data_IF_405960097734
#
_entry.id   IF_405960097734
#
_cell.length_a   1.000
_cell.length_b   1.000
_cell.length_c   1.000
_cell.angle_alpha   90.00
_cell.angle_beta   90.00
_cell.angle_gamma   90.00
#
_symmetry.space_group_name_H-M   'P 1'
#
loop_
_entity.id
_entity.type
_entity.pdbx_description
1 polymer ?
#
# COMPACT_ATOMS: atom_id res chain seq x y z
N UNK A 1 -69.09 16.83 -40.02
CA UNK A 1 -67.68 16.50 -40.61
C UNK A 1 -66.35 16.19 -39.80
N UNK A 2 -66.97 16.94 -38.24
CA UNK A 2 -65.63 16.89 -37.22
C UNK A 2 -65.33 15.45 -36.63
N UNK A 3 -66.36 14.54 -36.93
CA UNK A 3 -65.43 13.41 -35.97
C UNK A 3 -64.29 12.32 -36.96
N UNK A 4 -64.32 12.34 -38.08
CA UNK A 4 -63.98 11.78 -39.26
C UNK A 4 -62.30 12.34 -39.05
N UNK A 5 -62.53 13.73 -38.91
CA UNK A 5 -61.11 14.62 -39.08
C UNK A 5 -59.99 14.52 -37.52
N UNK A 6 -60.84 14.21 -36.40
CA UNK A 6 -60.16 13.70 -35.47
C UNK A 6 -59.57 12.21 -35.36
N UNK A 7 -60.11 11.11 -35.76
CA UNK A 7 -60.15 10.07 -36.02
C UNK A 7 -58.67 10.05 -36.82
N UNK A 8 -58.39 10.70 -38.19
CA UNK A 8 -57.75 11.03 -39.01
C UNK A 8 -56.24 11.04 -38.27
N UNK A 9 -56.49 12.33 -37.69
CA UNK A 9 -55.58 13.13 -36.83
C UNK A 9 -54.62 12.72 -35.65
N UNK A 10 -55.69 10.97 -35.12
CA UNK A 10 -55.68 10.14 -33.99
C UNK A 10 -54.31 9.00 -34.73
N UNK A 11 -54.72 8.65 -36.17
CA UNK A 11 -54.00 8.15 -36.94
C UNK A 11 -52.86 8.37 -37.26
N UNK A 12 -52.81 9.56 -37.62
CA UNK A 12 -51.31 10.13 -37.86
C UNK A 12 -50.40 10.15 -36.80
N UNK A 13 -50.69 11.12 -35.62
CA UNK A 13 -49.94 10.75 -34.16
C UNK A 13 -49.65 9.45 -33.89
N UNK A 14 -50.28 8.23 -34.29
CA UNK A 14 -50.06 7.17 -34.01
C UNK A 14 -48.98 6.61 -34.77
N UNK A 15 -48.86 6.96 -36.50
CA UNK A 15 -48.21 6.35 -36.65
C UNK A 15 -46.30 7.78 -36.70
N UNK A 16 -46.93 8.75 -36.57
CA UNK A 16 -45.58 9.48 -36.24
C UNK A 16 -44.72 8.97 -35.04
N UNK A 17 -45.71 8.75 -33.87
CA UNK A 17 -45.44 8.40 -32.77
C UNK A 17 -44.30 6.82 -32.78
N UNK A 18 -45.40 6.25 -33.30
CA UNK A 18 -44.41 4.83 -34.17
C UNK A 18 -43.65 4.69 -34.71
N UNK A 19 -43.51 5.40 -35.81
CA UNK A 19 -42.34 5.80 -37.01
C UNK A 19 -40.82 6.30 -35.96
N UNK A 20 -41.23 7.29 -34.79
CA UNK A 20 -40.37 8.10 -34.00
C UNK A 20 -39.62 6.70 -33.13
N UNK A 21 -40.28 5.96 -32.21
CA UNK A 21 -40.43 5.00 -31.79
C UNK A 21 -39.72 3.74 -32.47
N UNK A 22 -39.93 3.51 -33.18
CA UNK A 22 -39.35 3.15 -34.66
C UNK A 22 -37.78 3.29 -34.74
N UNK A 23 -37.29 4.82 -35.38
CA UNK A 23 -36.21 5.21 -35.64
C UNK A 23 -35.59 5.40 -34.23
N UNK A 24 -35.88 5.72 -33.11
CA UNK A 24 -34.88 5.89 -32.13
C UNK A 24 -34.55 4.75 -31.15
N UNK A 25 -36.11 3.82 -30.93
CA UNK A 25 -35.79 2.70 -29.84
C UNK A 25 -35.52 1.20 -30.71
N UNK A 26 -35.36 1.05 -32.28
CA UNK A 26 -35.06 -0.31 -32.95
C UNK A 26 -33.72 -0.11 -32.43
N UNK A 27 -32.95 0.97 -33.46
CA UNK A 27 -31.89 1.02 -33.31
C UNK A 27 -31.04 0.41 -31.91
N UNK A 28 -31.66 1.00 -31.07
CA UNK A 28 -31.08 0.69 -29.65
C UNK A 28 -31.01 -0.65 -28.78
N UNK A 29 -31.99 -1.60 -29.45
CA UNK A 29 -32.51 -3.32 -29.12
C UNK A 29 -32.35 -4.08 -30.16
N UNK A 30 -32.21 -3.80 -31.57
CA UNK A 30 -31.42 -4.46 -32.86
C UNK A 30 -30.48 -3.98 -33.34
N UNK A 31 -29.35 -4.27 -32.66
CA UNK A 31 -28.15 -3.60 -33.83
C UNK A 31 -27.70 -4.64 -34.28
N UNK A 32 -27.67 -4.11 -35.84
CA UNK A 32 -27.52 -4.72 -37.08
C UNK A 32 -27.54 -3.89 -37.61
N UNK A 33 -27.52 -2.56 -37.75
CA UNK A 33 -26.63 -1.47 -38.57
C UNK A 33 -25.46 -1.38 -37.98
N UNK A 34 -24.34 -2.31 -39.10
CA UNK A 34 -23.12 -2.21 -39.26
C UNK A 34 -22.14 -1.17 -39.74
N UNK A 35 -22.43 -0.55 -38.66
CA UNK A 35 -20.68 -0.11 -38.66
C UNK A 35 -20.00 -0.95 -37.73
N UNK A 36 -19.87 -1.92 -38.16
CA UNK A 36 -18.57 -2.67 -37.86
C UNK A 36 -17.25 -2.27 -37.14
N UNK A 37 -17.75 -1.94 -35.90
CA UNK A 37 -17.03 -0.91 -34.72
C UNK A 37 -15.75 -2.24 -34.82
N UNK A 38 -16.29 -3.48 -35.13
CA UNK A 38 -14.68 -4.39 -34.89
C UNK A 38 -13.79 -3.89 -35.63
N UNK A 39 -13.77 -3.23 -36.67
CA UNK A 39 -12.95 -2.82 -37.55
C UNK A 39 -11.92 -1.67 -36.80
N UNK A 40 -12.98 -0.50 -36.65
CA UNK A 40 -12.16 0.45 -35.78
C UNK A 40 -11.56 0.26 -34.06
N UNK A 41 -12.48 -1.28 -33.60
CA UNK A 41 -11.72 -1.77 -32.35
C UNK A 41 -10.79 -2.81 -32.35
N UNK A 42 -10.57 -3.30 -33.80
CA UNK A 42 -9.38 -3.53 -34.22
C UNK A 42 -8.35 -3.45 -34.37
N UNK A 43 -8.55 -1.88 -34.91
CA UNK A 43 -7.18 -0.79 -35.23
C UNK A 43 -6.50 -0.26 -34.17
N UNK A 44 -7.73 0.36 -32.84
CA UNK A 44 -7.43 0.72 -31.59
C UNK A 44 -7.09 -0.36 -30.93
N UNK A 45 -5.54 -0.53 -30.62
CA UNK A 45 -4.87 -1.42 -30.47
C UNK A 45 -3.65 -0.59 -29.33
N UNK A 46 -3.38 -1.08 -27.49
CA UNK A 46 -3.11 -0.95 -26.88
C UNK A 46 -2.54 -1.91 -26.20
N UNK A 47 -1.36 -1.66 -25.09
CA UNK A 47 -0.74 -2.28 -23.94
C UNK A 47 -0.36 -1.43 -23.00
N UNK A 48 -0.85 -2.28 -21.93
CA UNK A 48 -0.08 -1.57 -20.49
C UNK A 48 1.59 -2.19 -20.24
N UNK A 49 2.17 -1.46 -20.10
CA UNK A 49 3.58 -1.32 -20.01
C UNK A 49 3.90 -1.18 -18.64
N UNK A 50 3.40 -0.61 -17.92
CA UNK A 50 3.61 -0.39 -16.31
C UNK A 50 2.43 -0.73 -15.56
N UNK A 51 2.20 -0.77 -14.57
CA UNK A 51 0.79 -0.17 -13.46
C UNK A 51 1.70 -0.29 -11.59
N UNK A 52 1.83 0.66 -11.30
CA UNK A 52 2.24 0.86 -9.92
C UNK A 52 1.77 1.78 -9.04
N UNK A 53 1.97 1.43 -7.86
CA UNK A 53 1.39 2.25 -6.76
C UNK A 53 2.22 3.83 -7.04
N UNK A 54 1.79 4.91 -7.17
CA UNK A 54 2.47 6.02 -7.58
C UNK A 54 3.25 6.72 -5.94
N UNK A 55 4.44 6.83 -6.34
CA UNK A 55 5.43 7.54 -4.96
C UNK A 55 5.31 9.17 -5.50
N UNK A 56 4.31 9.99 -5.43
CA UNK A 56 4.14 11.31 -5.36
C UNK A 56 4.72 11.65 -4.41
N UNK A 57 4.61 11.66 -2.75
CA UNK A 57 5.09 12.25 -1.94
C UNK A 57 7.02 11.75 -1.91
N UNK A 58 7.72 12.42 -1.96
CA UNK A 58 8.73 12.35 -1.37
C UNK A 58 8.37 11.95 0.37
N UNK A 59 8.73 10.88 0.52
CA UNK A 59 8.33 10.77 2.18
C UNK A 59 9.41 12.04 3.25
N UNK A 60 8.88 12.79 4.03
CA UNK A 60 10.09 13.21 4.87
C UNK A 60 9.89 12.63 5.94
N UNK A 61 10.79 11.66 5.87
CA UNK A 61 11.14 10.97 7.31
C UNK A 61 11.20 11.88 8.46
N UNK A 62 10.84 12.00 9.53
CA UNK A 62 10.87 12.01 10.84
C UNK A 62 12.66 11.91 11.11
N UNK A 63 13.66 12.63 12.17
CA UNK A 63 14.77 12.29 12.42
C UNK A 63 14.84 10.82 13.46
N UNK A 64 15.46 9.61 13.02
CA UNK A 64 16.31 8.80 13.52
C UNK A 64 16.40 9.28 15.44
N UNK A 65 15.88 8.68 16.31
CA UNK A 65 16.44 9.16 17.84
C UNK A 65 17.60 8.73 17.94
N UNK A 66 18.71 9.38 18.26
CA UNK A 66 20.11 9.18 18.46
C UNK A 66 20.02 7.70 19.81
N UNK A 67 20.58 7.13 19.43
CA UNK A 67 20.96 6.04 20.56
C UNK A 67 21.43 6.38 21.97
N UNK A 68 21.27 7.71 22.13
CA UNK A 68 21.47 8.51 23.52
C UNK A 68 20.46 8.90 24.01
N UNK A 69 19.44 9.05 23.24
CA UNK A 69 18.01 9.49 23.63
C UNK A 69 17.43 7.78 24.66
N UNK A 70 17.83 6.62 24.03
CA UNK A 70 17.71 5.75 24.76
C UNK A 70 17.79 5.51 26.38
N UNK A 71 16.43 5.52 26.66
CA UNK A 71 16.22 5.57 28.69
C UNK A 71 17.48 4.85 29.37
N UNK A 72 18.13 3.48 28.60
CA UNK A 72 18.97 2.99 29.11
C UNK A 72 20.36 2.72 28.71
N UNK A 73 20.43 4.17 27.49
CA UNK A 73 21.91 4.34 27.00
C UNK A 73 22.60 2.77 26.04
N UNK A 74 23.40 2.98 25.64
CA UNK A 74 24.01 2.15 24.00
C UNK A 74 25.12 1.37 24.53
N UNK A 75 25.67 1.70 26.04
CA UNK A 75 26.73 0.79 26.19
C UNK A 75 26.32 -0.17 27.26
N UNK A 76 26.57 -1.42 27.52
CA UNK A 76 26.61 -2.14 28.69
C UNK A 76 27.38 -1.68 30.07
N UNK A 77 26.49 -2.15 31.17
CA UNK A 77 27.36 -1.56 32.13
C UNK A 77 28.48 -2.84 32.56
N UNK A 78 29.31 -2.75 33.06
CA UNK A 78 30.51 -3.33 33.73
C UNK A 78 29.99 -4.09 34.90
N UNK A 79 30.06 -5.55 34.88
CA UNK A 79 30.72 -6.89 34.01
C UNK A 79 29.64 -6.76 32.87
N UNK A 80 29.91 -7.03 31.81
CA UNK A 80 29.67 -7.92 30.73
C UNK A 80 30.35 -8.62 30.18
N UNK A 81 29.97 -9.64 29.47
CA UNK A 81 30.47 -10.97 28.35
C UNK A 81 30.44 -10.27 26.51
N UNK A 82 31.79 -10.13 26.18
CA UNK A 82 31.28 -10.56 24.83
C UNK A 82 31.08 -11.56 23.79
N UNK A 83 30.09 -11.85 23.44
CA UNK A 83 29.84 -12.60 22.62
C UNK A 83 30.86 -13.33 21.60
N UNK A 84 31.47 -14.05 21.37
CA UNK A 84 32.60 -13.83 19.95
C UNK A 84 31.71 -15.50 19.24
N UNK A 85 30.96 -15.21 19.08
CA UNK A 85 30.36 -16.73 17.85
C UNK A 85 28.86 -16.95 18.68
N UNK A 86 28.68 -17.42 20.08
CA UNK A 86 27.38 -18.09 20.40
C UNK A 86 27.28 -17.97 22.34
N UNK A 87 25.98 -17.72 22.78
CA UNK A 87 25.74 -17.67 23.82
C UNK A 87 24.71 -18.93 24.12
N UNK A 88 25.37 -19.88 24.56
CA UNK A 88 24.55 -21.40 24.76
C UNK A 88 24.23 -21.87 26.21
N UNK A 89 24.69 -20.66 27.07
CA UNK A 89 24.35 -21.71 28.55
C UNK A 89 24.09 -20.24 29.44
N UNK A 90 23.27 -20.54 30.01
CA UNK A 90 22.29 -19.19 30.47
C UNK A 90 23.75 -18.33 31.55
N UNK A 91 23.35 -17.10 31.20
CA UNK A 91 24.36 -16.06 31.40
C UNK A 91 23.34 -14.90 32.28
N UNK A 92 23.76 -14.59 33.63
CA UNK A 92 23.22 -13.73 34.53
C UNK A 92 23.53 -12.12 34.32
N UNK A 93 24.47 -11.79 33.23
CA UNK A 93 25.01 -9.88 33.19
C UNK A 93 24.96 -10.02 31.74
N UNK A 94 25.49 -8.61 31.42
CA UNK A 94 25.14 -7.84 30.34
C UNK A 94 25.97 -8.99 29.13
N UNK A 95 25.21 -8.75 27.91
CA UNK A 95 26.16 -9.61 27.09
C UNK A 95 26.36 -8.31 25.56
N UNK A 96 27.49 -8.20 25.19
CA UNK A 96 28.13 -7.03 24.34
C UNK A 96 28.23 -8.22 23.29
N UNK A 97 27.84 -8.21 21.85
CA UNK A 97 28.33 -8.09 20.05
C UNK A 97 28.87 -7.21 19.83
N UNK A 98 30.18 -7.63 19.50
CA UNK A 98 31.26 -6.36 19.60
C UNK A 98 31.06 -6.16 17.93
N UNK A 99 32.15 -5.03 17.64
CA UNK A 99 31.59 -4.43 16.23
C UNK A 99 32.21 -5.08 15.54
N UNK A 100 31.70 -5.61 14.51
CA UNK A 100 31.46 -6.01 13.09
C UNK A 100 31.43 -8.28 13.70
N UNK A 101 30.96 -8.06 14.72
CA UNK A 101 31.26 -9.47 15.29
C UNK A 101 29.94 -10.42 15.06
N UNK A 102 29.43 -11.22 15.08
CA UNK A 102 28.42 -11.99 15.00
C UNK A 102 27.90 -13.23 16.44
N UNK A 103 26.76 -13.00 17.11
CA UNK A 103 26.36 -13.42 17.87
C UNK A 103 25.02 -14.20 17.73
N UNK A 104 24.78 -15.79 18.04
CA UNK A 104 23.94 -16.39 18.51
C UNK A 104 23.52 -16.59 19.49
N UNK A 105 22.44 -16.44 20.12
CA UNK A 105 21.89 -16.31 21.80
C UNK A 105 20.97 -17.86 21.55
N UNK A 106 21.10 -19.09 21.98
CA UNK A 106 19.99 -19.76 22.29
C UNK A 106 19.68 -20.20 24.12
N UNK A 107 20.11 -19.59 24.58
CA UNK A 107 19.92 -19.88 26.06
C UNK A 107 19.85 -17.91 26.73
N UNK A 108 19.01 -18.23 28.22
CA UNK A 108 18.81 -17.10 28.87
C UNK A 108 19.66 -15.77 28.90
N UNK A 109 19.88 -14.79 28.91
CA UNK A 109 20.91 -13.84 29.18
C UNK A 109 20.00 -12.40 29.63
N UNK A 110 21.05 -11.60 30.52
CA UNK A 110 20.28 -10.09 30.65
C UNK A 110 20.17 -9.46 29.53
N UNK A 111 20.64 -7.88 29.73
CA UNK A 111 20.79 -7.10 28.32
C UNK A 111 21.40 -7.46 27.33
N UNK A 112 21.00 -7.21 26.15
CA UNK A 112 21.85 -7.57 25.17
C UNK A 112 22.44 -5.79 23.79
N UNK A 113 23.55 -6.02 24.30
CA UNK A 113 24.04 -4.39 23.17
C UNK A 113 24.79 -5.24 22.38
N UNK A 114 24.39 -4.49 20.47
CA UNK A 114 24.53 -5.06 19.61
C UNK A 114 25.32 -3.64 18.95
N UNK A 115 26.74 -4.40 19.03
CA UNK A 115 27.40 -2.79 18.37
C UNK A 115 27.61 -2.61 16.91
N UNK A 116 28.16 -1.90 16.35
CA UNK A 116 28.27 -1.09 14.86
C UNK A 116 28.73 -2.07 13.80
N UNK A 117 28.13 -2.73 12.81
CA UNK A 117 28.10 -3.48 11.54
C UNK A 117 28.07 -5.21 12.12
N UNK A 118 27.21 -5.01 13.20
CA UNK A 118 27.54 -6.56 14.21
C UNK A 118 26.13 -7.22 13.90
N UNK A 119 26.15 -8.88 14.21
CA UNK A 119 25.15 -9.54 13.52
C UNK A 119 24.28 -9.99 15.04
N UNK A 120 23.23 -10.34 15.67
CA UNK A 120 22.80 -10.80 16.71
C UNK A 120 21.45 -11.95 15.67
N UNK A 121 21.56 -13.05 16.16
CA UNK A 121 20.93 -13.93 16.16
C UNK A 121 19.83 -14.62 17.66
N UNK A 122 18.78 -14.55 17.88
CA UNK A 122 18.25 -15.40 19.13
C UNK A 122 17.22 -15.89 18.57
N UNK A 123 17.72 -17.24 19.12
CA UNK A 123 16.47 -18.55 18.88
C UNK A 123 16.00 -19.14 20.18
N UNK A 124 15.06 -19.23 20.64
CA UNK A 124 14.18 -19.82 21.75
C UNK A 124 14.75 -19.13 22.96
N UNK A 125 15.13 -18.44 22.98
CA UNK A 125 15.66 -17.96 23.74
C UNK A 125 15.00 -16.15 24.84
N UNK A 126 15.82 -16.19 26.04
CA UNK A 126 14.59 -15.04 26.55
C UNK A 126 16.09 -14.23 27.06
N UNK A 127 15.86 -12.87 26.96
CA UNK A 127 16.67 -11.88 26.67
C UNK A 127 16.01 -11.01 28.22
N UNK A 128 15.89 -11.43 29.32
CA UNK A 128 15.78 -10.55 30.72
C UNK A 128 15.41 -9.57 30.88
N UNK A 129 16.77 -8.78 30.39
CA UNK A 129 16.87 -7.57 30.34
C UNK A 129 16.33 -6.81 28.88
N UNK A 130 16.91 -6.12 28.69
CA UNK A 130 16.64 -5.01 27.50
C UNK A 130 17.53 -5.40 26.37
N UNK A 131 17.23 -4.99 25.31
CA UNK A 131 18.01 -4.93 23.99
C UNK A 131 18.34 -3.86 23.40
N UNK A 132 19.19 -4.01 23.23
CA UNK A 132 19.93 -2.40 21.96
C UNK A 132 20.39 -3.32 20.85
N UNK A 133 19.93 -2.45 19.67
CA UNK A 133 21.05 -2.24 18.44
C UNK A 133 21.25 -0.94 18.58
N UNK A 134 22.71 -0.60 18.22
CA UNK A 134 23.03 0.62 17.62
C UNK A 134 24.42 0.90 16.30
N UNK A 135 23.63 0.94 14.95
CA UNK A 135 24.26 0.92 13.98
C UNK A 135 24.13 -0.53 13.37
N UNK A 136 24.12 -1.74 13.88
CA UNK A 136 24.02 -3.00 13.45
C UNK A 136 23.64 -3.47 12.11
N UNK A 137 24.33 -4.34 12.04
CA UNK A 137 24.01 -4.88 10.57
C UNK A 137 22.97 -5.57 10.09
N UNK A 138 22.65 -6.77 11.18
CA UNK A 138 21.25 -7.57 11.94
C UNK A 138 20.39 -7.66 13.02
N UNK A 139 19.42 -7.73 13.52
CA UNK A 139 19.37 -8.33 14.48
C UNK A 139 17.79 -9.22 13.98
N UNK A 140 18.39 -10.60 14.42
CA UNK A 140 16.97 -11.49 13.99
C UNK A 140 16.57 -12.18 15.21
N UNK A 141 15.26 -12.17 15.29
CA UNK A 141 14.76 -12.97 17.01
C UNK A 141 13.73 -13.65 16.29
N UNK A 142 13.90 -15.07 16.53
CA UNK A 142 13.30 -15.99 16.31
C UNK A 142 12.69 -16.96 17.27
N UNK A 143 11.01 -16.53 17.95
CA UNK A 143 10.77 -17.16 18.97
C UNK A 143 11.77 -16.51 19.72
N UNK A 144 12.04 -15.40 20.45
CA UNK A 144 12.79 -14.78 21.23
C UNK A 144 11.37 -13.93 22.22
N UNK A 145 12.10 -14.09 23.27
CA UNK A 145 11.64 -13.12 24.75
C UNK A 145 12.18 -12.07 24.98
N UNK A 146 11.91 -11.07 25.22
CA UNK A 146 12.26 -9.61 25.79
C UNK A 146 11.63 -9.52 26.65
N UNK A 147 12.02 -9.59 27.70
CA UNK A 147 11.46 -9.07 29.27
C UNK A 147 11.96 -7.17 29.45
N UNK A 148 12.73 -6.75 28.77
CA UNK A 148 13.16 -5.05 29.19
C UNK A 148 12.97 -4.77 27.84
N UNK A 149 12.82 -3.53 27.57
CA UNK A 149 12.43 -2.41 26.44
C UNK A 149 13.74 -2.53 25.29
N UNK A 150 13.35 -2.77 24.07
CA UNK A 150 13.84 -3.26 22.61
C UNK A 150 14.26 -1.56 22.10
N UNK A 151 15.29 -1.42 21.74
CA UNK A 151 15.76 0.09 20.82
C UNK A 151 16.65 -0.56 19.99
N UNK A 152 16.14 -0.05 18.98
CA UNK A 152 17.10 -0.61 17.51
C UNK A 152 17.22 0.59 16.45
N UNK A 153 18.33 0.91 16.56
CA UNK A 153 18.44 2.35 16.19
C UNK A 153 19.55 2.17 14.77
N UNK A 154 19.24 2.52 13.85
CA UNK A 154 19.83 2.13 12.54
C UNK A 154 20.53 0.93 12.44
N UNK A 155 19.82 -0.14 12.08
CA UNK A 155 19.83 -1.39 12.51
C UNK A 155 19.31 -1.51 10.58
N UNK A 156 20.59 -2.22 9.90
CA UNK A 156 20.26 -2.15 8.55
C UNK A 156 18.75 -3.09 8.27
N UNK A 157 19.18 -4.46 9.01
CA UNK A 157 17.83 -5.54 8.90
C UNK A 157 17.58 -6.40 10.21
N UNK A 158 15.91 -5.94 10.05
CA UNK A 158 15.83 -6.68 11.91
C UNK A 158 14.61 -7.08 10.91
N UNK A 159 14.92 -8.34 11.82
CA UNK A 159 13.65 -10.28 11.71
C UNK A 159 13.21 -10.34 12.43
N UNK A 160 11.79 -9.97 13.44
CA UNK A 160 11.33 -10.47 14.27
C UNK A 160 9.98 -11.67 13.66
N UNK A 161 10.14 -12.68 14.46
CA UNK A 161 9.41 -14.00 13.97
C UNK A 161 8.85 -14.62 15.12
N UNK A 162 7.53 -14.35 15.37
CA UNK A 162 7.56 -15.53 16.80
C UNK A 162 7.80 -14.90 17.96
N UNK A 163 8.34 -13.84 18.30
CA UNK A 163 8.45 -13.54 19.29
C UNK A 163 7.25 -12.57 20.15
N UNK A 164 8.12 -12.61 21.67
CA UNK A 164 6.95 -12.03 22.45
C UNK A 164 8.38 -10.64 23.37
N UNK A 165 7.71 -9.23 23.59
CA UNK A 165 7.91 -8.32 23.93
C UNK A 165 6.99 -7.91 25.16
N UNK A 166 7.01 -8.18 26.40
CA UNK A 166 6.38 -7.44 27.40
C UNK A 166 7.63 -6.89 28.65
N UNK A 167 7.74 -5.98 28.89
CA UNK A 167 8.39 -4.63 29.45
C UNK A 167 7.88 -4.96 31.17
N UNK A 168 7.08 -6.04 31.35
CA UNK A 168 6.66 -6.64 32.45
C UNK A 168 5.60 -4.95 32.77
N UNK A 169 4.97 -4.38 32.19
CA UNK A 169 4.64 -3.65 32.92
C UNK A 169 4.78 -2.05 33.37
N UNK A 170 6.21 -2.04 32.51
CA UNK A 170 7.07 -0.93 32.64
C UNK A 170 6.72 0.48 32.20
N UNK A 171 5.80 1.71 32.35
CA UNK A 171 5.56 2.31 31.69
C UNK A 171 6.44 3.51 31.68
N UNK A 172 7.71 3.67 32.55
CA UNK A 172 8.24 4.56 32.01
C UNK A 172 9.05 4.97 30.83
N UNK A 173 9.04 3.70 30.11
CA UNK A 173 9.56 4.11 28.65
C UNK A 173 8.41 4.71 28.06
N UNK A 174 8.84 6.06 27.84
CA UNK A 174 7.97 7.31 27.05
C UNK A 174 8.60 7.28 25.44
N UNK A 175 8.61 7.16 24.22
CA UNK A 175 8.60 7.65 23.14
C UNK A 175 7.61 7.74 21.90
N UNK A 176 7.29 9.10 21.49
CA UNK A 176 6.31 9.43 21.57
C UNK A 176 5.07 9.48 22.25
N UNK A 177 5.02 8.94 23.69
CA UNK A 177 4.19 8.61 24.37
C UNK A 177 3.98 7.57 25.68
N UNK A 178 3.14 6.68 25.94
CA UNK A 178 3.51 6.49 26.95
C UNK A 178 3.63 4.99 27.08
N UNK A 179 4.38 3.90 27.90
CA UNK A 179 4.62 2.23 27.76
C UNK A 179 5.02 2.09 26.30
N UNK A 180 5.89 2.47 25.14
CA UNK A 180 6.76 1.78 24.72
C UNK A 180 7.74 0.58 25.15
N UNK A 181 7.06 -0.79 24.41
CA UNK A 181 7.82 -1.69 24.71
C UNK A 181 9.17 -2.06 23.94
N UNK A 182 8.89 -1.35 22.46
CA UNK A 182 9.73 -1.10 21.22
C UNK A 182 9.90 -0.06 20.38
N UNK A 183 10.80 0.25 20.39
CA UNK A 183 11.75 1.21 19.72
C UNK A 183 12.48 1.13 18.22
N UNK A 184 11.93 1.30 16.83
CA UNK A 184 12.94 1.16 16.06
C UNK A 184 13.30 2.45 14.60
N UNK A 185 14.64 2.53 14.57
CA UNK A 185 15.04 3.59 14.00
C UNK A 185 15.51 3.29 13.17
N UNK A 186 15.68 4.15 11.55
CA UNK A 186 16.31 3.84 10.63
C UNK A 186 16.01 3.55 9.09
N UNK A 187 16.79 3.71 8.23
CA UNK A 187 16.74 3.58 6.86
C UNK A 187 17.25 1.92 6.69
N UNK A 188 16.79 1.32 7.17
CA UNK A 188 17.09 -0.57 7.41
C UNK A 188 15.58 -0.84 6.66
N UNK A 189 15.94 -2.36 6.63
CA UNK A 189 14.69 -3.22 6.42
C UNK A 189 14.15 -3.45 7.93
N UNK A 190 12.68 -3.36 7.84
CA UNK A 190 12.10 -3.77 9.34
C UNK A 190 10.74 -4.87 8.93
N UNK A 191 11.28 -6.28 9.66
CA UNK A 191 9.88 -7.27 9.26
C UNK A 191 9.89 -7.59 10.76
N UNK A 192 8.44 -7.90 11.50
CA UNK A 192 7.97 -8.11 12.31
C UNK A 192 6.58 -9.17 12.50
N UNK A 193 6.74 -10.46 12.37
CA UNK A 193 5.78 -11.63 11.86
C UNK A 193 5.37 -11.77 13.29
N UNK A 194 3.90 -12.14 13.47
CA UNK A 194 3.58 -13.09 14.52
C UNK A 194 3.82 -13.35 15.91
N UNK A 195 3.93 -11.71 15.81
CA UNK A 195 5.02 -11.49 17.20
C UNK A 195 3.70 -10.79 18.38
N UNK A 196 3.84 -10.95 19.38
CA UNK A 196 3.43 -10.63 20.72
C UNK A 196 3.74 -9.59 20.99
N UNK A 197 3.37 -8.14 21.77
CA UNK A 197 3.74 -7.08 22.31
C UNK A 197 3.47 -6.37 23.62
N UNK A 198 3.20 -6.90 24.55
CA UNK A 198 2.65 -5.72 25.71
C UNK A 198 3.00 -4.14 25.82
N UNK A 199 2.89 -3.34 25.50
CA UNK A 199 3.14 -1.90 24.82
C UNK A 199 2.58 -1.04 23.61
N UNK A 200 3.55 -0.55 23.57
CA UNK A 200 3.37 0.03 21.85
C UNK A 200 4.91 0.13 21.43
N UNK A 201 4.88 -0.43 20.19
CA UNK A 201 5.96 -0.34 18.91
C UNK A 201 6.03 0.68 17.95
N UNK A 202 7.09 1.53 18.09
CA UNK A 202 7.27 2.41 17.23
C UNK A 202 8.10 1.83 16.06
N UNK A 203 8.32 2.56 14.76
CA UNK A 203 8.95 2.08 13.68
C UNK A 203 9.23 3.44 12.82
N UNK A 204 10.20 4.20 13.18
CA UNK A 204 10.81 5.26 12.72
C UNK A 204 11.48 5.19 11.24
N UNK A 205 11.17 5.66 10.16
CA UNK A 205 12.04 5.92 9.24
C UNK A 205 12.54 4.65 8.47
N UNK A 206 11.78 3.79 8.34
CA UNK A 206 12.41 2.44 7.46
C UNK A 206 12.43 2.21 6.13
N UNK A 207 12.83 2.18 5.35
CA UNK A 207 13.06 2.34 3.62
C UNK A 207 11.99 0.54 3.70
N UNK A 208 11.94 -0.56 4.14
CA UNK A 208 11.04 -0.99 3.95
C UNK A 208 10.70 -1.66 5.51
N UNK A 209 9.20 -1.77 5.31
CA UNK A 209 8.59 -1.75 6.69
C UNK A 209 7.48 -2.98 6.61
N UNK A 210 7.43 -3.84 7.54
CA UNK A 210 6.61 -5.18 7.35
C UNK A 210 5.81 -5.07 8.79
N UNK A 211 4.66 -5.37 8.51
CA UNK A 211 4.07 -6.12 10.27
C UNK A 211 3.04 -6.71 9.64
N UNK A 212 3.33 -8.53 10.29
CA UNK A 212 2.28 -9.30 9.40
C UNK A 212 2.12 -10.09 10.68
N UNK A 213 0.44 -10.10 10.98
CA UNK A 213 -0.19 -11.30 12.20
C UNK A 213 0.50 -10.42 13.50
N UNK A 214 0.92 -9.68 13.87
CA UNK A 214 1.26 -9.39 15.20
C UNK A 214 0.13 -9.09 16.37
N UNK A 215 0.10 -9.12 17.26
CA UNK A 215 -0.78 -8.35 18.05
C UNK A 215 -0.30 -7.42 19.40
N UNK A 216 -0.47 -6.26 19.64
CA UNK A 216 0.15 -5.26 20.13
C UNK A 216 -0.95 -4.56 20.62
N UNK A 217 -0.18 -4.53 22.32
CA UNK A 217 -1.79 -3.87 23.11
C UNK A 217 -1.49 -2.22 23.08
N UNK A 218 -0.69 -2.02 22.83
CA UNK A 218 -0.69 -0.36 22.80
C UNK A 218 -0.99 -0.14 21.58
N UNK A 219 -0.03 1.11 21.01
CA UNK A 219 -0.09 1.40 19.52
C UNK A 219 0.55 1.01 18.81
N UNK A 220 0.65 0.56 17.19
CA UNK A 220 1.58 0.63 16.75
C UNK A 220 1.47 1.86 16.02
N UNK A 221 2.49 2.23 15.88
CA UNK A 221 3.22 3.55 14.68
C UNK A 221 4.28 3.12 13.93
N UNK A 222 3.97 3.68 12.39
CA UNK A 222 4.87 2.89 11.72
C UNK A 222 5.37 4.42 10.46
N UNK A 223 6.18 4.70 10.81
CA UNK A 223 6.31 5.54 9.73
C UNK A 223 7.39 4.45 8.44
N UNK A 224 7.35 4.42 7.49
CA UNK A 224 8.01 4.00 6.25
C UNK A 224 8.30 5.31 5.24
N UNK A 225 9.88 5.19 5.01
CA UNK A 225 10.44 6.25 4.04
C UNK A 225 10.03 5.93 2.59
N UNK A 226 9.77 4.52 2.28
CA UNK A 226 9.52 4.02 0.97
C UNK A 226 8.20 3.04 0.74
N UNK A 227 8.65 1.83 1.35
CA UNK A 227 7.12 0.83 1.43
C UNK A 227 7.35 -0.06 2.38
N UNK A 228 5.96 -0.34 2.71
CA UNK A 228 5.49 -1.38 4.03
C UNK A 228 4.27 -1.89 3.53
N UNK A 229 3.97 -2.70 4.05
CA UNK A 229 2.52 -3.58 4.69
C UNK A 229 2.75 -3.70 6.09
N UNK A 230 1.39 -3.47 6.45
CA UNK A 230 0.76 -3.57 8.01
C UNK A 230 -0.56 -4.57 7.82
N UNK A 231 -0.53 -5.93 7.63
CA UNK A 231 -1.46 -6.82 7.34
C UNK A 231 -1.72 -7.93 8.56
N UNK A 232 -2.76 -7.97 9.21
CA UNK A 232 -3.53 -8.73 9.86
C UNK A 232 -3.29 -8.93 11.52
N UNK A 233 -2.93 -7.42 11.96
CA UNK A 233 -2.50 -7.28 12.98
C UNK A 233 -3.91 -7.15 13.89
N UNK A 234 -3.57 -7.33 15.39
CA UNK A 234 -4.75 -6.91 15.97
C UNK A 234 -3.76 -5.84 16.87
N UNK A 235 -4.25 -4.26 17.23
CA UNK A 235 -3.61 -3.34 17.91
C UNK A 235 -4.55 -2.84 18.79
N UNK A 236 -4.03 -1.76 19.28
CA UNK A 236 -4.78 -1.05 20.43
C UNK A 236 -5.04 0.10 19.79
N UNK A 237 -4.01 0.95 18.99
CA UNK A 237 -4.25 1.48 18.02
C UNK A 237 -3.16 2.16 17.24
N UNK A 238 -3.75 2.49 15.88
CA UNK A 238 -2.91 2.91 14.81
C UNK A 238 -2.50 4.37 14.46
N UNK A 239 -1.11 4.27 14.32
CA UNK A 239 -0.93 5.65 13.93
C UNK A 239 0.12 5.72 13.00
N UNK A 240 0.07 6.34 12.08
CA UNK A 240 0.87 6.44 10.37
C UNK A 240 1.15 7.58 9.74
N UNK A 241 1.75 8.37 10.90
CA UNK A 241 2.24 9.73 10.34
C UNK A 241 3.45 9.59 9.23
N UNK A 242 3.53 10.81 8.03
CA UNK A 242 4.69 11.28 7.73
C UNK A 242 5.14 9.78 6.64
N UNK A 243 4.15 8.93 6.02
CA UNK A 243 4.48 7.42 5.46
C UNK A 243 5.08 7.81 3.89
N UNK A 244 5.59 7.43 3.76
CA UNK A 244 5.69 6.51 1.74
C UNK A 244 4.59 5.51 1.90
N UNK A 245 4.68 4.39 0.91
CA UNK A 245 3.76 4.00 0.33
C UNK A 245 3.37 2.31 1.18
N UNK A 246 2.23 2.82 2.15
CA UNK A 246 2.30 1.52 3.20
C UNK A 246 0.68 0.85 2.62
N UNK A 247 0.69 -0.81 2.85
CA UNK A 247 -0.46 -1.49 2.36
C UNK A 247 -1.18 -1.87 3.67
N UNK A 248 -2.44 -1.65 4.29
CA UNK A 248 -2.75 -1.59 5.12
C UNK A 248 -4.41 -2.53 5.07
N UNK A 249 -3.84 -3.88 5.36
CA UNK A 249 -5.33 -4.60 5.33
C UNK A 249 -5.48 -5.58 6.75
N UNK A 250 -6.85 -5.83 6.85
CA UNK A 250 -6.96 -6.72 7.86
C UNK A 250 -6.41 -6.30 9.18
N UNK A 251 -6.17 -5.32 9.07
CA UNK A 251 -6.38 -4.78 10.76
C UNK A 251 -7.35 -4.84 11.68
N UNK A 252 -7.75 -5.75 12.90
CA UNK A 252 -8.14 -5.16 14.04
C UNK A 252 -7.72 -3.76 14.51
N UNK A 253 -8.16 -2.95 14.79
CA UNK A 253 -7.05 -2.01 15.53
C UNK A 253 -8.50 -1.09 16.25
N UNK A 254 -8.56 -1.36 17.97
CA UNK A 254 -9.18 -1.58 18.73
C UNK A 254 -9.46 -0.07 19.60
N UNK A 255 -8.71 1.33 18.68
CA UNK A 255 -8.73 2.44 19.17
C UNK A 255 -9.13 3.41 17.80
N UNK A 256 -8.02 4.04 17.81
CA UNK A 256 -8.13 5.14 16.57
C UNK A 256 -7.27 4.78 15.88
N UNK A 257 -7.63 4.58 14.39
CA UNK A 257 -6.54 5.03 13.32
C UNK A 257 -6.11 6.02 12.91
N UNK A 258 -5.37 6.20 13.22
CA UNK A 258 -4.78 8.21 12.48
C UNK A 258 -3.43 7.71 10.92
N UNK A 259 -4.10 8.27 9.81
CA UNK A 259 -3.73 8.17 8.82
C UNK A 259 -2.46 9.62 8.59
N UNK A 260 -1.53 9.53 8.29
CA UNK A 260 -0.67 10.82 8.24
C UNK A 260 -0.69 11.42 7.14
N UNK A 261 -0.65 12.84 6.88
CA UNK A 261 -0.90 13.89 5.60
C UNK A 261 0.11 13.29 4.07
N UNK A 262 0.58 12.49 4.11
CA UNK A 262 1.41 11.78 2.57
C UNK A 262 1.53 10.59 2.57
N UNK A 263 0.41 9.71 3.64
CA UNK A 263 0.12 8.20 3.61
C UNK A 263 -0.66 7.64 2.55
N UNK A 264 -0.21 6.90 1.95
CA UNK A 264 -0.51 6.11 0.26
C UNK A 264 -0.68 4.90 1.39
N UNK A 265 -2.38 4.22 1.61
CA UNK A 265 -3.07 3.52 2.36
C UNK A 265 -3.79 2.25 1.24
N UNK A 266 -3.68 1.80 0.89
CA UNK A 266 -4.19 0.31 0.33
C UNK A 266 -5.09 -0.09 1.51
N UNK A 267 -6.06 -0.25 2.06
CA UNK A 267 -6.88 -0.54 2.79
C UNK A 267 -8.07 -1.46 2.23
N UNK A 268 -7.92 -2.29 3.52
CA UNK A 268 -8.71 -3.74 2.69
C UNK A 268 -9.13 -4.41 3.75
N UNK A 269 -10.51 -4.48 4.87
CA UNK A 269 -10.58 -5.60 5.82
C UNK A 269 -10.47 -5.14 7.29
N UNK A 270 -9.95 -3.65 7.43
CA UNK A 270 -9.64 -3.12 8.23
C UNK A 270 -10.47 -2.57 9.44
N UNK A 271 -10.94 -3.37 10.54
CA UNK A 271 -12.15 -3.15 11.58
C UNK A 271 -11.38 -2.53 12.41
N UNK A 272 -11.86 -0.84 12.50
CA UNK A 272 -11.65 0.10 13.37
C UNK A 272 -12.55 0.66 14.12
N UNK A 273 -12.43 0.43 15.68
CA UNK A 273 -13.59 0.69 16.52
C UNK A 273 -13.50 2.06 17.16
N UNK A 274 -12.36 2.91 16.60
CA UNK A 274 -12.35 4.04 17.34
C UNK A 274 -12.19 5.32 16.38
N UNK A 275 -12.75 4.72 15.63
CA UNK A 275 -12.93 5.84 14.34
C UNK A 275 -11.24 6.29 13.62
N UNK A 276 -11.34 6.82 12.26
CA UNK A 276 -10.18 7.47 11.52
C UNK A 276 -10.36 8.77 11.87
N UNK A 277 -8.45 9.17 11.89
CA UNK A 277 -8.29 10.90 11.96
C UNK A 277 -7.63 10.76 10.27
N UNK A 278 -7.31 12.31 9.48
CA UNK A 278 -6.71 12.13 8.54
C UNK A 278 -7.07 11.66 7.26
N UNK A 279 -7.05 11.37 6.28
CA UNK A 279 -7.25 10.99 4.46
C UNK A 279 -6.36 10.28 3.99
N UNK A 280 -7.01 8.78 4.14
CA UNK A 280 -6.72 7.58 3.25
C UNK A 280 -6.26 8.15 1.65
N UNK A 281 -5.30 8.43 1.35
CA UNK A 281 -5.69 8.64 -0.08
C UNK A 281 -4.22 7.29 -0.93
N UNK A 282 -4.78 6.86 -1.94
CA UNK A 282 -3.81 6.24 -3.36
C UNK A 282 -3.71 6.28 -4.22
N UNK A 283 -2.37 6.70 -4.62
CA UNK A 283 -2.22 7.20 -5.77
C UNK A 283 -1.89 5.57 -6.69
N UNK A 284 -2.13 5.17 -7.92
CA UNK A 284 -2.11 4.07 -8.64
C UNK A 284 -1.62 5.19 -10.46
N UNK A 285 -0.19 4.55 -10.81
CA UNK A 285 0.45 5.09 -12.09
C UNK A 285 0.29 4.02 -12.98
N UNK A 286 -0.72 4.18 -13.86
CA UNK A 286 -0.72 2.90 -15.20
C UNK A 286 0.11 3.68 -16.29
N UNK A 287 1.01 3.31 -17.51
CA UNK A 287 1.82 3.53 -18.31
C UNK A 287 0.93 2.82 -19.27
N UNK A 288 -0.01 3.37 -20.53
CA UNK A 288 -0.54 3.00 -21.75
C UNK A 288 0.23 2.57 -22.96
N UNK A 289 0.32 2.49 -23.58
CA UNK A 289 1.59 2.38 -24.75
C UNK A 289 0.18 2.27 -25.86
N UNK A 290 -0.21 3.12 -27.25
CA UNK A 290 -0.68 2.74 -28.31
C UNK A 290 -0.37 1.98 -29.26
N UNK A 291 -0.28 0.71 -29.47
CA UNK A 291 0.45 -0.31 -30.90
C UNK A 291 -0.46 -0.29 -32.08
N UNK A 292 -1.71 0.78 -32.08
CA UNK A 292 -2.70 0.45 -33.29
C UNK A 292 -2.49 1.43 -34.06
N UNK A 293 -2.99 1.60 -35.09
CA UNK A 293 -3.10 2.07 -36.21
C UNK A 293 -3.91 3.64 -36.25
N UNK A 294 -4.87 3.93 -34.81
CA UNK A 294 -5.33 4.98 -34.84
C UNK A 294 -5.14 5.40 -33.34
N UNK A 295 -5.61 7.00 -32.79
CA UNK A 295 -5.73 7.05 -31.69
C UNK A 295 -5.94 6.50 -30.55
N UNK A 296 -5.77 6.30 -29.80
CA UNK A 296 -6.74 5.85 -28.71
C UNK A 296 -7.13 6.62 -27.57
N UNK A 297 -8.45 6.35 -27.27
CA UNK A 297 -9.42 7.66 -26.42
C UNK A 297 -10.40 6.91 -25.72
N UNK A 298 -9.76 7.22 -24.10
CA UNK A 298 -10.45 6.43 -23.04
C UNK A 298 -11.48 7.56 -22.98
N UNK A 299 -12.61 6.83 -22.57
CA UNK A 299 -13.69 8.04 -22.39
C UNK A 299 -14.35 7.59 -20.92
N UNK A 300 -13.92 6.63 -20.02
CA UNK A 300 -13.79 6.24 -18.61
C UNK A 300 -12.94 5.44 -17.72
N UNK A 301 -12.65 5.73 -17.18
CA UNK A 301 -11.85 5.26 -15.97
C UNK A 301 -12.83 4.76 -14.92
N UNK A 302 -11.89 3.16 -14.42
CA UNK A 302 -12.81 2.49 -13.22
C UNK A 302 -11.76 2.03 -12.15
N UNK A 303 -11.94 2.16 -11.17
CA UNK A 303 -11.30 1.67 -10.24
C UNK A 303 -11.50 0.28 -9.50
N UNK A 304 -11.65 -0.37 -8.56
CA UNK A 304 -12.20 -1.76 -7.98
C UNK A 304 -13.76 -1.93 -8.07
N UNK A 305 -13.82 -2.02 -9.43
CA UNK A 305 -15.27 -1.91 -10.52
C UNK A 305 -16.49 -0.72 -9.88
N UNK A 306 -16.18 0.49 -9.27
CA UNK A 306 -16.45 1.41 -9.18
C UNK A 306 -15.94 2.76 -10.03
N UNK A 307 -16.51 3.76 -10.95
CA UNK A 307 -16.21 4.91 -11.21
C UNK A 307 -15.15 5.53 -10.44
N UNK A 308 -14.62 5.76 -10.93
CA UNK A 308 -13.05 6.68 -10.40
C UNK A 308 -13.72 8.10 -9.97
N UNK A 309 -13.67 8.00 -8.56
CA UNK A 309 -14.47 8.55 -7.57
C UNK A 309 -13.14 9.63 -7.42
N UNK A 310 -11.76 8.92 -7.32
CA UNK A 310 -10.77 10.09 -7.36
C UNK A 310 -9.95 11.06 -7.98
N UNK A 311 -9.18 11.54 -8.10
CA UNK A 311 -8.48 12.46 -9.14
C UNK A 311 -7.72 11.92 -10.31
N UNK A 312 -8.06 12.08 -11.72
CA UNK A 312 -7.55 11.59 -13.16
C UNK A 312 -6.35 12.74 -13.28
N UNK A 313 -5.23 12.20 -13.44
CA UNK A 313 -4.23 12.87 -14.09
C UNK A 313 -3.37 11.91 -15.41
N UNK A 314 -3.18 12.62 -16.30
CA UNK A 314 -2.63 11.98 -17.54
C UNK A 314 -1.64 12.70 -18.08
N UNK A 315 -0.35 12.46 -18.88
CA UNK A 315 0.25 13.11 -20.00
C UNK A 315 0.94 12.19 -20.93
N UNK A 316 1.54 12.81 -22.24
CA UNK A 316 2.15 11.84 -23.07
C UNK A 316 3.66 11.70 -22.30
N UNK A 317 4.01 10.44 -22.81
CA UNK A 317 5.81 10.20 -22.53
C UNK A 317 6.39 11.02 -23.70
N UNK A 318 6.04 11.01 -24.61
CA UNK A 318 6.49 11.96 -25.75
C UNK A 318 7.02 13.84 -25.27
N UNK A 319 6.22 14.07 -23.86
CA UNK A 319 6.27 15.41 -23.87
C UNK A 319 5.98 15.88 -24.40
N UNK A 320 4.82 15.64 -25.76
CA UNK A 320 4.08 16.73 -26.14
C UNK A 320 2.42 17.08 -25.36
N UNK A 321 2.15 18.43 -25.62
CA UNK A 321 1.34 19.02 -24.98
C UNK A 321 -0.20 18.17 -25.19
N UNK A 322 -1.03 17.77 -24.63
CA UNK A 322 -2.54 17.69 -25.01
C UNK A 322 -3.92 18.44 -24.52
N UNK A 323 -4.54 18.22 -25.44
CA UNK A 323 -6.07 18.92 -25.31
C UNK A 323 -6.64 18.38 -24.15
N UNK A 324 -6.30 19.21 -23.10
CA UNK A 324 -7.26 19.30 -22.17
C UNK A 324 -8.74 20.69 -22.08
N UNK A 325 -9.63 19.60 -21.94
CA UNK A 325 -11.00 20.54 -22.21
C UNK A 325 -10.80 21.78 -23.16
N UNK A 326 -10.89 22.93 -22.76
CA UNK A 326 -10.47 23.91 -24.31
C UNK A 326 -9.39 24.33 -23.86
N UNK A 327 -8.15 23.99 -23.13
CA UNK A 327 -6.90 24.19 -23.38
C UNK A 327 -6.09 23.32 -23.80
N UNK A 328 -4.51 23.55 -23.95
CA UNK A 328 -3.23 22.92 -24.10
C UNK A 328 -2.56 22.57 -22.80
N UNK A 329 -2.19 21.78 -22.79
CA UNK A 329 -1.95 21.28 -21.30
C UNK A 329 -0.70 20.42 -21.24
N UNK A 330 0.42 20.52 -20.79
CA UNK A 330 1.81 18.66 -20.49
C UNK A 330 0.96 17.71 -19.79
N UNK A 331 0.21 17.91 -18.85
CA UNK A 331 -0.76 17.35 -17.80
C UNK A 331 -2.26 18.06 -17.92
N UNK A 332 -2.76 16.68 -18.15
CA UNK A 332 -4.42 16.45 -18.03
C UNK A 332 -4.98 15.91 -17.29
N UNK A 333 -6.20 16.50 -16.46
CA UNK A 333 -7.21 15.94 -15.19
C UNK A 333 -8.17 15.37 -15.98
N UNK A 334 -8.77 15.86 -17.12
CA UNK A 334 -9.79 15.46 -17.75
C UNK A 334 -10.18 13.91 -18.80
N UNK A 335 -10.85 13.45 -18.76
CA UNK A 335 -11.27 12.81 -20.06
C UNK A 335 -12.01 13.71 -20.78
N UNK A 336 -11.98 12.91 -22.48
CA UNK A 336 -11.15 11.64 -22.71
C UNK A 336 -9.44 11.60 -22.43
N UNK A 337 -8.77 10.31 -22.10
CA UNK A 337 -7.23 9.88 -22.06
C UNK A 337 -7.26 9.99 -23.99
N UNK A 338 -6.00 11.06 -24.45
CA UNK A 338 -5.88 10.22 -26.21
C UNK A 338 -4.94 10.53 -26.11
N UNK A 339 -4.37 9.17 -26.61
CA UNK A 339 -3.11 8.79 -27.06
C UNK A 339 -2.54 8.58 -29.16
N UNK A 340 -1.84 9.54 -28.83
CA UNK A 340 -1.34 9.28 -30.51
C UNK A 340 -0.55 8.05 -31.09
N UNK A 341 -0.35 7.40 -31.90
CA UNK A 341 -0.33 6.11 -32.54
C UNK A 341 1.22 6.06 -32.51
N UNK A 342 1.89 5.18 -31.50
CA UNK A 342 3.24 4.75 -31.13
C UNK A 342 3.72 5.87 -29.90
N UNK A 343 2.81 6.49 -29.28
CA UNK A 343 2.98 7.43 -28.07
C UNK A 343 2.26 6.76 -27.03
N UNK A 344 2.88 6.91 -25.80
CA UNK A 344 2.15 6.56 -24.47
C UNK A 344 1.73 7.46 -23.48
N UNK A 345 0.38 6.91 -22.46
CA UNK A 345 0.30 8.28 -22.00
C UNK A 345 0.45 7.36 -20.55
N UNK A 346 1.11 8.40 -19.81
CA UNK A 346 1.19 8.14 -18.24
C UNK A 346 0.06 8.67 -17.59
N UNK A 347 -0.39 7.72 -16.88
CA UNK A 347 -1.85 7.90 -16.35
C UNK A 347 -2.29 7.45 -14.61
N UNK A 348 -1.84 8.65 -13.76
CA UNK A 348 -2.41 8.75 -12.54
C UNK A 348 -3.90 8.88 -11.78
N UNK A 349 -4.50 7.43 -11.06
CA UNK A 349 -6.01 7.40 -10.71
C UNK A 349 -5.31 7.61 -9.17
N UNK A 350 -6.32 8.67 -8.24
CA UNK A 350 -6.27 8.90 -7.22
C UNK A 350 -7.47 7.88 -6.79
N UNK A 351 -7.23 7.35 -5.71
CA UNK A 351 -7.77 6.21 -5.26
C UNK A 351 -8.21 6.61 -3.40
N UNK A 352 -9.55 6.30 -2.79
CA UNK A 352 -9.58 6.70 -1.77
C UNK A 352 -10.42 5.31 -1.39
N UNK A 353 -10.19 4.52 -0.39
CA UNK A 353 -11.17 2.70 0.59
C UNK A 353 -12.42 3.61 0.39
N UNK A 354 -13.46 2.94 -0.34
CA UNK A 354 -14.50 2.97 -0.03
C UNK A 354 -15.50 2.76 1.82
N UNK A 355 -15.65 3.88 1.73
CA UNK A 355 -16.82 3.34 3.84
C UNK A 355 -17.09 1.96 3.69
N UNK A 356 -16.80 1.16 4.70
CA UNK A 356 -16.80 0.39 5.21
C UNK A 356 -17.93 -0.79 4.59
N UNK A 357 -18.33 -0.62 3.23
CA UNK A 357 -19.67 -1.43 2.61
C UNK A 357 -18.92 -2.08 1.66
N UNK A 358 -17.64 -2.79 1.53
CA UNK A 358 -17.65 -3.91 0.03
C UNK A 358 -16.59 -4.31 0.40
N UNK A 359 -17.05 -5.65 0.87
CA UNK A 359 -16.04 -6.93 0.38
C UNK A 359 -15.25 -6.87 -0.71
N UNK A 360 -14.22 -6.46 -1.06
CA UNK A 360 -13.92 -6.65 -2.20
C UNK A 360 -12.87 -7.76 -2.12
N UNK A 361 -12.12 -8.74 -2.67
CA UNK A 361 -11.46 -9.89 -2.77
C UNK A 361 -9.75 -9.28 -2.55
N UNK A 362 -9.69 -9.16 -1.80
CA UNK A 362 -8.46 -8.71 -1.26
C UNK A 362 -6.92 -8.89 -1.82
N UNK A 363 -6.05 -7.93 -1.68
CA UNK A 363 -4.37 -7.83 -1.86
C UNK A 363 -4.06 -7.48 -3.03
N UNK A 364 -5.33 -6.43 -3.87
CA UNK A 364 -5.10 -5.80 -4.78
C UNK A 364 -5.52 -4.75 -4.84
N UNK A 365 -5.61 -4.01 -5.48
CA UNK A 365 -6.39 -2.79 -6.64
C UNK A 365 -6.58 -3.22 -8.18
N UNK A 366 -7.77 -3.34 -8.45
CA UNK A 366 -8.13 -3.84 -9.96
C UNK A 366 -8.52 -1.98 -10.90
N UNK A 367 -7.84 -1.88 -11.77
CA UNK A 367 -8.06 -0.76 -12.65
C UNK A 367 -9.03 -1.60 -14.04
N UNK A 368 -9.70 -0.14 -14.56
CA UNK A 368 -10.71 -0.75 -16.27
C UNK A 368 -10.22 0.92 -16.86
N UNK A 369 -9.67 0.90 -17.73
CA UNK A 369 -10.03 2.02 -18.73
C UNK A 369 -11.06 1.34 -19.92
N UNK A 370 -12.08 2.21 -20.27
CA UNK A 370 -12.91 2.02 -21.36
C UNK A 370 -12.42 3.17 -22.96
N UNK A 371 -12.63 2.68 -23.49
CA UNK A 371 -11.99 3.07 -25.04
C UNK A 371 -13.63 3.68 -26.00
N UNK A 372 -13.56 4.46 -26.35
CA UNK A 372 -14.71 5.27 -27.22
C UNK A 372 -15.12 3.98 -27.74
N UNK A 373 -14.60 3.19 -28.46
CA UNK A 373 -14.82 2.06 -29.01
C UNK A 373 -15.44 0.73 -28.55
N UNK A 374 -15.54 0.60 -26.99
CA UNK A 374 -15.88 0.04 -26.21
C UNK A 374 -15.00 -0.93 -25.74
N UNK A 375 -13.35 -1.04 -26.29
CA UNK A 375 -12.08 -1.62 -25.58
C UNK A 375 -11.92 -1.94 -24.04
N UNK A 376 -11.67 -2.49 -23.76
CA UNK A 376 -10.86 -2.66 -22.19
C UNK A 376 -9.49 -2.63 -22.20
N UNK A 377 -9.13 -1.39 -21.12
CA UNK A 377 -7.64 -2.14 -20.64
C UNK A 377 -8.27 -2.48 -19.34
N UNK A 378 -7.43 -3.45 -18.75
CA UNK A 378 -7.88 -3.74 -17.50
C UNK A 378 -6.36 -4.19 -17.31
N UNK A 379 -6.47 -4.37 -15.31
CA UNK A 379 -5.07 -5.18 -14.58
C UNK A 379 -5.18 -4.68 -13.25
N UNK A 380 -4.33 -5.22 -12.88
CA UNK A 380 -4.55 -5.94 -11.06
C UNK A 380 -3.19 -4.94 -10.80
N UNK A 381 -3.00 -4.74 -9.48
CA UNK A 381 -1.96 -3.80 -8.83
C UNK A 381 -2.08 -4.63 -7.63
N UNK A 382 -1.16 -6.14 -7.20
CA UNK A 382 -0.88 -6.17 -6.17
C UNK A 382 -0.53 -5.90 -5.11
N UNK A 383 -1.06 -6.09 -4.32
CA UNK A 383 -0.37 -5.50 -2.33
C UNK A 383 0.71 -6.70 -1.91
N UNK A 384 1.69 -7.05 -2.69
CA UNK A 384 2.85 -7.86 -2.36
C UNK A 384 4.52 -7.09 -1.58
N UNK A 385 4.81 -7.58 -1.13
CA UNK A 385 6.49 -7.62 -0.63
C UNK A 385 7.09 -7.32 -1.99
N UNK A 386 7.41 -5.87 -2.94
CA UNK A 386 7.53 -5.35 -3.64
C UNK A 386 6.73 -4.69 -4.17
N UNK A 387 6.75 -3.43 -4.74
CA UNK A 387 5.53 -2.86 -5.29
C UNK A 387 6.49 -2.85 -6.85
N UNK A 388 7.34 -3.28 -6.91
CA UNK A 388 7.99 -3.54 -8.17
C UNK A 388 7.32 -4.92 -9.23
N UNK A 389 6.35 -4.50 -10.23
CA UNK A 389 5.77 -5.20 -11.24
C UNK A 389 6.78 -6.52 -11.47
N UNK A 390 6.51 -7.96 -11.41
CA UNK A 390 7.24 -8.62 -12.11
C UNK A 390 6.18 -10.05 -12.39
N UNK A 391 4.72 -9.33 -12.76
CA UNK A 391 4.17 -10.26 -13.60
C UNK A 391 2.87 -8.82 -14.30
N UNK A 392 4.02 -9.32 -15.74
CA UNK A 392 2.80 -8.96 -16.58
C UNK A 392 1.61 -8.97 -16.54
N UNK A 393 0.84 -8.56 -16.72
CA UNK A 393 -0.79 -8.28 -16.75
C UNK A 393 -1.01 -9.76 -17.50
N UNK A 394 -1.86 -10.47 -16.50
CA UNK A 394 -2.54 -11.54 -17.11
C UNK A 394 -3.41 -10.94 -17.69
N UNK A 395 -3.23 -11.00 -19.06
CA UNK A 395 -4.62 -10.70 -20.11
C UNK A 395 -5.49 -11.42 -19.61
N UNK A 396 -6.83 -11.34 -19.26
CA UNK A 396 -7.68 -11.85 -19.73
C UNK A 396 -8.06 -10.50 -20.81
N UNK A 397 -7.60 -10.47 -21.86
CA UNK A 397 -8.20 -10.27 -23.05
C UNK A 397 -9.23 -10.91 -23.18
N UNK A 398 -10.55 -10.30 -22.96
CA UNK A 398 -11.84 -10.42 -23.20
C UNK A 398 -11.72 -10.14 -24.58
N UNK A 399 -11.79 -11.28 -25.05
CA UNK A 399 -11.39 -10.55 -26.83
C UNK A 399 -13.21 -10.28 -27.47
N UNK A 400 -13.18 -9.18 -27.28
CA UNK A 400 -14.83 -8.46 -27.90
C UNK A 400 -16.33 -8.87 -26.84
N UNK A 401 -16.78 -8.17 -26.81
CA UNK A 401 -18.09 -7.92 -26.84
C UNK A 401 -19.10 -8.63 -27.74
N UNK A 402 -19.80 -9.46 -27.88
CA UNK A 402 -20.93 -9.41 -26.81
C UNK A 402 -21.06 -10.17 -26.03
N UNK A 403 -21.50 -9.45 -24.98
CA UNK A 403 -22.26 -10.92 -23.83
C UNK A 403 -23.27 -9.35 -23.66
N UNK A 404 -24.47 -9.39 -24.62
CA UNK A 404 -25.36 -10.27 -24.99
C UNK A 404 -25.16 -11.25 -26.52
#
# INVERSE_FOLDING_TARGET
MAPIVAEVLMVVIVIIMSTIVYVWVVPTFTSQTGHDNAGAAYSEKFNTVRGQFATFVQSIPEDVDPCTASPIGCSPSSPFVTCNGSITSPYSGDVIVPINGVCVITASVHNVFVMTGANLTVVSATINGDLIGNYSQSITLRNAIVSGWTGLYNVQATNILGSSFNTSGNLSYSHDGCCSAMYGGGRGSFTMTNSTVTGQVENEVGHQTFFVGNHVSGRLEVESADQGSIIGNTVGSLDLDQNGVVVIASNTVNGIAKYGTNGWCGTGYNVISGGTQGVCIGNVEVDVLNTGSIPVKFVSAYMTNIPLAGSLSWRLASGNQVQCGGTQSLTCTQLPIIIPVGDMAQITMGWTPPASSFPLPWNYIYFIFVSSHQNFVDGYLYFSVGLGLPMQSRLENRICPPCW
#
